data_IF_923180366223
#
_entry.id   IF_923180366223
#
_cell.length_a   1.000
_cell.length_b   1.000
_cell.length_c   1.000
_cell.angle_alpha   90.00
_cell.angle_beta   90.00
_cell.angle_gamma   90.00
#
_symmetry.space_group_name_H-M   'P 1'
#
loop_
_entity.id
_entity.type
_entity.pdbx_description
1 polymer ?
#
# COMPACT_ATOMS: atom_id res chain seq x y z
N UNK A 1 17.18 2.03 1.58
CA UNK A 1 18.88 1.13 2.06
C UNK A 1 18.36 0.70 3.36
N UNK A 2 18.27 -0.66 3.27
CA UNK A 2 17.80 -1.50 4.48
C UNK A 2 19.16 -1.91 5.53
N UNK A 3 18.69 -1.62 6.85
CA UNK A 3 19.68 -1.95 8.20
C UNK A 3 19.16 -2.77 8.42
N UNK A 4 19.91 -4.03 8.88
CA UNK A 4 19.82 -5.11 9.58
C UNK A 4 19.75 -5.07 11.22
N UNK A 5 18.91 -5.02 11.94
CA UNK A 5 19.04 -4.36 12.84
C UNK A 5 18.64 -5.97 13.81
N UNK A 6 19.73 -6.67 14.12
CA UNK A 6 19.83 -7.50 15.07
C UNK A 6 19.78 -7.04 16.24
N UNK A 7 18.48 -6.82 16.88
CA UNK A 7 18.66 -6.79 18.36
C UNK A 7 17.53 -7.33 19.12
N UNK A 8 18.17 -8.03 20.20
CA UNK A 8 17.15 -9.07 21.17
C UNK A 8 16.27 -8.01 21.96
N UNK A 9 16.05 -6.93 21.83
CA UNK A 9 15.20 -5.64 22.76
C UNK A 9 14.13 -6.11 21.94
N UNK A 10 13.09 -6.41 22.35
CA UNK A 10 11.58 -6.37 22.29
C UNK A 10 10.86 -4.63 21.62
N UNK A 11 10.01 -4.63 20.60
CA UNK A 11 9.58 -3.21 20.76
C UNK A 11 8.26 -3.72 21.29
N UNK A 12 8.10 -3.01 22.58
CA UNK A 12 6.61 -3.47 23.45
C UNK A 12 6.33 -2.06 23.33
N UNK A 13 7.04 -0.80 23.10
CA UNK A 13 6.10 0.38 23.92
C UNK A 13 6.17 1.47 22.04
N UNK A 14 5.89 2.65 22.28
CA UNK A 14 6.17 3.83 21.12
C UNK A 14 7.47 4.20 20.92
N UNK A 15 7.48 4.74 22.82
CA UNK A 15 9.10 5.27 23.49
C UNK A 15 10.27 4.47 22.45
N UNK A 16 10.22 2.94 22.61
CA UNK A 16 11.30 1.61 22.40
C UNK A 16 11.65 1.83 21.07
N UNK A 17 9.89 2.63 20.65
CA UNK A 17 10.52 2.08 18.75
C UNK A 17 11.01 3.18 18.17
N UNK A 18 10.61 4.65 19.21
CA UNK A 18 11.46 6.14 18.62
C UNK A 18 12.65 6.09 18.90
N UNK A 19 13.30 5.17 19.92
CA UNK A 19 14.34 6.03 20.67
C UNK A 19 14.99 4.79 19.21
N UNK A 20 14.94 3.76 18.94
CA UNK A 20 15.54 2.97 17.85
C UNK A 20 15.74 3.88 16.56
N UNK A 21 14.49 4.42 16.36
CA UNK A 21 14.26 5.01 15.02
C UNK A 21 15.08 6.71 14.88
N UNK A 22 15.10 7.13 16.34
CA UNK A 22 15.45 8.93 16.77
C UNK A 22 16.86 9.18 15.77
N UNK A 23 17.59 8.08 16.57
CA UNK A 23 19.22 8.64 15.51
C UNK A 23 18.82 8.75 13.96
N UNK A 24 18.56 7.37 13.79
CA UNK A 24 18.59 7.57 12.10
C UNK A 24 17.37 8.35 11.31
N UNK A 25 16.80 9.29 12.09
CA UNK A 25 15.85 10.20 11.63
C UNK A 25 16.70 11.92 11.76
N UNK A 26 17.46 11.87 12.88
CA UNK A 26 18.10 12.69 13.62
C UNK A 26 18.62 14.07 12.47
N UNK A 27 19.56 13.25 11.20
CA UNK A 27 20.38 13.75 9.81
C UNK A 27 19.44 13.80 8.85
N UNK A 28 17.68 13.99 8.86
CA UNK A 28 17.40 14.55 7.97
C UNK A 28 16.68 16.07 7.69
N UNK A 29 17.15 16.51 7.15
CA UNK A 29 16.56 18.02 7.21
C UNK A 29 14.91 18.02 6.33
N UNK A 30 14.69 16.53 6.04
CA UNK A 30 13.27 16.69 5.05
C UNK A 30 12.36 15.16 5.80
N UNK A 31 11.19 15.43 5.42
CA UNK A 31 10.49 14.05 5.61
C UNK A 31 10.57 12.82 5.39
N UNK A 32 11.16 11.73 6.01
CA UNK A 32 11.53 10.71 5.89
C UNK A 32 10.13 9.66 6.56
N UNK A 33 9.49 8.34 5.43
CA UNK A 33 8.55 7.64 5.92
C UNK A 33 9.10 6.18 5.93
N UNK A 34 9.19 5.34 7.20
CA UNK A 34 9.38 4.07 6.89
C UNK A 34 8.84 3.38 7.77
N UNK A 35 9.34 2.22 8.26
CA UNK A 35 8.91 1.16 8.66
C UNK A 35 9.92 0.03 9.40
N UNK A 36 9.98 -0.42 10.45
CA UNK A 36 10.18 -1.43 10.80
C UNK A 36 9.58 -2.70 11.11
N UNK A 37 10.17 -3.50 10.42
CA UNK A 37 9.76 -5.14 10.12
C UNK A 37 10.34 -5.84 11.29
N UNK A 38 9.14 -6.48 12.12
CA UNK A 38 9.21 -7.54 13.49
C UNK A 38 8.88 -8.90 12.94
N UNK A 39 9.27 -9.58 13.96
CA UNK A 39 8.68 -10.60 14.12
C UNK A 39 7.97 -10.72 14.58
N UNK A 40 7.76 -12.57 15.15
CA UNK A 40 6.19 -12.34 15.82
C UNK A 40 5.90 -11.85 17.32
N UNK A 41 6.97 -11.68 17.94
CA UNK A 41 7.52 -11.58 19.44
C UNK A 41 8.14 -10.41 19.55
N UNK A 42 7.59 -9.43 18.27
CA UNK A 42 8.27 -7.89 18.29
C UNK A 42 9.72 -7.51 18.58
N UNK A 43 10.44 -8.61 17.92
CA UNK A 43 12.01 -8.25 17.78
C UNK A 43 12.27 -7.44 16.60
N UNK A 44 13.18 -6.86 16.29
CA UNK A 44 13.34 -5.85 14.91
C UNK A 44 13.73 -6.69 14.47
N UNK A 45 13.58 -7.17 12.81
CA UNK A 45 13.92 -7.78 11.53
C UNK A 45 14.83 -6.55 11.21
N UNK A 46 14.76 -5.80 10.69
CA UNK A 46 15.12 -4.78 9.74
C UNK A 46 14.36 -3.49 9.94
N UNK A 47 14.90 -2.15 9.55
CA UNK A 47 14.50 -1.15 9.04
C UNK A 47 14.77 -0.70 7.67
N UNK A 48 13.50 -0.01 7.15
CA UNK A 48 13.62 0.61 5.99
C UNK A 48 12.90 1.53 5.82
N UNK A 49 13.55 2.31 4.61
CA UNK A 49 13.57 4.39 4.73
C UNK A 49 12.94 3.55 3.74
N UNK A 50 11.13 4.02 3.03
CA UNK A 50 10.40 4.10 1.75
C UNK A 50 10.20 4.93 1.43
N UNK A 51 10.05 6.02 1.50
CA UNK A 51 9.98 7.60 1.33
C UNK A 51 10.98 8.75 1.92
N UNK A 52 11.37 9.37 1.13
CA UNK A 52 12.41 10.84 1.70
C UNK A 52 11.53 11.85 0.52
N UNK A 53 11.18 13.18 1.51
CA UNK A 53 10.65 14.56 0.93
C UNK A 53 9.59 14.70 1.27
N UNK A 54 8.72 15.15 0.70
CA UNK A 54 7.50 15.93 0.86
C UNK A 54 6.38 14.38 1.08
N UNK A 55 5.43 14.27 2.34
CA UNK A 55 5.15 13.34 2.38
C UNK A 55 3.49 13.41 1.37
N UNK A 56 3.53 13.31 0.17
CA UNK A 56 2.75 13.31 -0.67
C UNK A 56 2.18 11.37 -0.71
N UNK A 57 0.85 11.55 -1.07
CA UNK A 57 0.36 10.28 -0.75
C UNK A 57 0.54 9.25 -2.35
N UNK A 58 1.27 9.89 -3.10
CA UNK A 58 1.80 9.24 -4.16
C UNK A 58 2.87 9.23 -4.16
N UNK A 59 4.07 9.21 -2.92
CA UNK A 59 5.56 8.73 -2.60
C UNK A 59 5.60 7.27 -1.52
N UNK A 60 4.16 7.07 -0.93
CA UNK A 60 4.12 6.13 -0.14
C UNK A 60 3.57 5.25 -1.00
N UNK A 61 3.51 4.46 -1.35
CA UNK A 61 3.02 3.67 -2.16
C UNK A 61 2.43 2.14 -1.55
N UNK A 62 1.58 1.49 -1.09
CA UNK A 62 1.71 0.43 -0.20
C UNK A 62 2.29 -0.66 -0.91
N UNK A 63 1.98 -0.73 -2.24
CA UNK A 63 2.78 -1.68 -2.57
C UNK A 63 4.62 -2.32 -2.41
N UNK A 64 5.52 -0.48 -2.06
CA UNK A 64 6.30 -0.64 -1.83
C UNK A 64 6.95 -0.93 -0.58
N UNK A 65 6.54 -0.28 0.19
CA UNK A 65 6.09 -0.80 1.88
C UNK A 65 5.80 -2.94 1.79
N UNK A 66 5.19 -2.78 1.55
CA UNK A 66 4.50 -4.37 1.26
C UNK A 66 5.70 -5.11 1.27
N UNK A 67 6.29 -4.88 -0.29
CA UNK A 67 7.41 -5.75 -0.87
C UNK A 67 8.43 -5.77 0.25
N UNK A 68 8.80 -4.50 1.18
CA UNK A 68 10.11 -4.85 2.35
C UNK A 68 9.62 -6.01 3.29
N UNK A 69 8.20 -5.93 3.82
CA UNK A 69 7.64 -6.89 4.62
C UNK A 69 7.70 -8.17 4.52
N UNK A 70 7.36 -8.18 3.18
CA UNK A 70 6.99 -9.72 2.83
C UNK A 70 8.41 -10.15 2.54
N UNK A 71 9.70 -9.66 1.82
CA UNK A 71 10.96 -9.77 1.85
C UNK A 71 11.42 -10.31 3.15
N UNK A 72 10.94 -9.25 3.88
CA UNK A 72 11.42 -9.44 5.53
C UNK A 72 11.19 -11.06 5.93
N UNK A 73 9.95 -11.29 5.51
CA UNK A 73 9.33 -12.09 6.66
C UNK A 73 8.94 -12.02 7.47
N UNK A 74 8.34 -10.76 7.55
CA UNK A 74 8.04 -9.70 9.12
C UNK A 74 6.76 -10.47 8.93
N UNK A 75 6.24 -10.40 10.52
CA UNK A 75 4.85 -10.96 10.85
C UNK A 75 3.83 -9.42 11.56
N UNK A 76 4.96 -8.55 11.94
CA UNK A 76 4.23 -7.36 12.19
C UNK A 76 5.05 -6.16 11.92
N UNK A 77 4.68 -5.16 11.60
CA UNK A 77 5.38 -4.26 11.31
C UNK A 77 4.87 -2.85 12.43
N UNK A 78 6.07 -1.93 12.27
CA UNK A 78 5.49 -0.25 12.85
C UNK A 78 6.23 0.57 11.98
N UNK A 79 5.27 1.31 11.36
CA UNK A 79 5.42 3.04 10.94
C UNK A 79 5.72 3.66 11.09
N UNK A 80 6.66 4.71 10.73
CA UNK A 80 7.18 5.75 11.42
C UNK A 80 7.60 6.91 9.97
N UNK A 81 7.99 8.55 10.44
CA UNK A 81 8.02 9.21 9.96
C UNK A 81 7.99 10.45 10.89
N UNK A 82 9.38 11.46 10.28
CA UNK A 82 9.39 12.96 10.66
C UNK A 82 8.68 14.02 10.42
N UNK A 83 8.90 14.89 10.85
CA UNK A 83 8.53 16.53 10.85
C UNK A 83 8.95 17.56 10.85
N UNK A 84 10.07 17.67 10.20
CA UNK A 84 11.17 18.74 10.21
C UNK A 84 10.69 19.94 10.88
N UNK A 85 9.18 20.23 10.95
CA UNK A 85 8.84 21.55 10.73
C UNK A 85 8.69 21.47 13.22
N UNK A 86 9.21 19.98 13.68
CA UNK A 86 8.69 19.66 14.76
C UNK A 86 7.20 19.44 15.43
N UNK A 87 6.19 20.11 14.59
CA UNK A 87 4.79 19.56 14.90
C UNK A 87 4.32 17.92 14.79
N UNK A 88 3.92 17.55 15.67
CA UNK A 88 3.63 16.18 16.05
C UNK A 88 2.21 15.92 15.44
N UNK A 89 1.19 16.77 15.56
CA UNK A 89 0.28 16.89 15.04
C UNK A 89 -0.08 16.29 13.62
N UNK A 90 -1.17 14.75 13.13
CA UNK A 90 -0.84 14.31 12.58
C UNK A 90 -1.56 14.98 11.44
N UNK A 91 -1.39 15.24 10.15
CA UNK A 91 -1.84 15.78 8.82
C UNK A 91 -2.93 14.78 7.87
N UNK A 92 -3.69 15.67 7.23
CA UNK A 92 -4.76 14.42 6.27
C UNK A 92 -3.89 13.34 5.76
N UNK A 93 -3.19 13.58 5.34
CA UNK A 93 -2.10 12.38 4.44
C UNK A 93 -1.36 11.55 5.19
N UNK A 94 -1.06 12.19 6.55
CA UNK A 94 -0.85 11.25 7.50
C UNK A 94 -1.42 10.02 7.72
N UNK A 95 -3.12 10.50 7.80
CA UNK A 95 -4.11 9.99 8.64
C UNK A 95 -4.59 8.67 7.53
N UNK A 96 -4.40 9.67 5.96
CA UNK A 96 -4.57 9.11 4.73
C UNK A 96 -3.82 7.54 4.65
N UNK A 97 -2.99 8.22 4.79
CA UNK A 97 -1.63 6.99 4.20
C UNK A 97 -1.41 5.34 5.06
N UNK A 98 -2.31 5.88 6.69
CA UNK A 98 -1.81 5.50 7.35
C UNK A 98 -3.22 4.43 7.38
N UNK A 99 -4.28 4.88 6.68
CA UNK A 99 -5.52 3.93 6.88
C UNK A 99 -5.38 2.80 5.91
N UNK A 100 -4.75 3.85 4.52
CA UNK A 100 -4.11 2.51 3.46
C UNK A 100 -3.50 1.48 3.83
N UNK A 101 -2.85 1.68 4.24
CA UNK A 101 -1.42 0.99 4.76
C UNK A 101 -2.00 -0.03 5.75
N UNK A 102 -2.71 0.11 6.82
CA UNK A 102 -3.51 -0.82 7.55
C UNK A 102 -4.26 -1.48 6.92
N UNK A 103 -5.12 -1.19 6.23
CA UNK A 103 -5.81 -2.35 5.42
C UNK A 103 -4.76 -3.17 4.27
N UNK A 104 -3.93 -2.36 3.38
CA UNK A 104 -2.99 -3.26 2.85
C UNK A 104 -2.22 -4.59 3.49
N UNK A 105 -1.83 -4.17 5.04
CA UNK A 105 -1.03 -5.31 5.33
C UNK A 105 -2.08 -6.06 5.96
N UNK A 106 -3.24 -5.57 6.94
CA UNK A 106 -4.26 -6.48 7.07
C UNK A 106 -4.55 -7.43 6.09
N UNK A 107 -4.76 -7.17 4.70
CA UNK A 107 -5.08 -8.06 3.93
C UNK A 107 -3.90 -9.23 3.58
N UNK A 108 -2.58 -8.80 4.18
CA UNK A 108 -1.54 -10.17 3.90
C UNK A 108 -1.30 -10.79 4.85
N UNK A 109 -2.83 -10.36 5.85
CA UNK A 109 -1.89 -11.02 7.09
C UNK A 109 -1.01 -10.27 8.27
N UNK A 110 -0.79 -9.16 7.97
CA UNK A 110 0.49 -8.44 8.34
C UNK A 110 -0.04 -7.66 9.63
N UNK A 111 0.37 -7.45 10.97
CA UNK A 111 -0.50 -6.49 11.58
C UNK A 111 0.60 -5.30 11.88
N UNK A 112 -0.07 -3.98 12.10
CA UNK A 112 0.37 -3.10 11.85
C UNK A 112 0.07 -2.54 13.14
N UNK A 113 1.41 -2.55 14.38
CA UNK A 113 1.02 -2.15 15.90
C UNK A 113 1.14 -0.95 15.86
N UNK A 114 1.80 -0.13 15.22
CA UNK A 114 1.27 1.77 15.39
C UNK A 114 2.20 2.40 14.26
N UNK A 115 2.14 3.77 14.44
CA UNK A 115 2.70 4.59 13.45
C UNK A 115 3.08 5.83 14.42
N UNK A 116 4.34 5.94 14.17
CA UNK A 116 4.69 7.15 14.91
C UNK A 116 5.74 8.10 14.44
N UNK A 117 4.83 9.35 14.82
CA UNK A 117 5.58 10.68 14.38
C UNK A 117 6.60 11.21 15.28
N UNK A 118 7.68 10.93 14.64
CA UNK A 118 8.92 11.24 15.21
C UNK A 118 9.24 12.49 15.23
N UNK A 119 9.31 13.59 16.43
CA UNK A 119 9.70 15.25 16.44
C UNK A 119 10.99 15.21 16.78
N UNK A 120 11.52 14.22 17.85
CA UNK A 120 13.31 14.01 18.61
C UNK A 120 13.05 12.77 19.23
N UNK A 121 13.92 12.87 20.00
CA UNK A 121 14.32 11.49 20.81
C UNK A 121 13.46 11.17 21.80
N UNK A 122 12.35 12.50 22.41
CA UNK A 122 11.64 12.21 23.26
C UNK A 122 10.06 12.92 22.78
N UNK A 123 9.95 13.42 21.97
CA UNK A 123 8.82 13.91 21.78
C UNK A 123 8.36 13.28 20.10
N UNK A 124 6.92 12.56 20.42
CA UNK A 124 6.67 11.73 19.62
C UNK A 124 4.86 12.06 19.38
N UNK A 125 4.55 11.09 18.59
CA UNK A 125 3.31 11.36 18.64
C UNK A 125 2.94 9.79 17.91
N UNK A 126 2.30 8.79 19.09
CA UNK A 126 1.59 7.62 18.47
C UNK A 126 -0.38 7.16 17.93
N UNK A 127 -0.27 6.70 16.99
CA UNK A 127 -1.44 6.70 16.54
C UNK A 127 -2.37 5.60 17.74
N UNK A 128 -1.50 4.24 17.98
CA UNK A 128 -2.03 3.88 19.30
C UNK A 128 -2.49 4.25 20.29
N UNK A 129 -1.44 5.14 21.06
CA UNK A 129 -1.70 5.48 22.35
C UNK A 129 -2.93 7.17 22.64
N UNK A 130 -2.99 7.62 21.02
CA UNK A 130 -4.59 8.53 20.93
C UNK A 130 -5.62 7.89 20.52
N UNK A 131 -5.34 6.38 20.87
CA UNK A 131 -6.59 6.02 20.15
C UNK A 131 -7.21 6.37 18.83
N UNK A 132 -6.30 6.65 17.87
CA UNK A 132 -6.29 7.30 16.52
C UNK A 132 -6.00 6.11 14.96
N UNK A 133 -5.21 4.74 15.66
CA UNK A 133 -4.55 4.08 14.65
C UNK A 133 -6.00 3.24 14.03
N UNK A 134 -6.68 3.18 12.96
CA UNK A 134 -7.23 2.80 11.82
C UNK A 134 -7.21 1.31 11.89
N UNK A 135 -8.55 1.18 12.62
CA UNK A 135 -9.04 -1.00 12.64
C UNK A 135 -8.90 -1.37 11.32
N UNK A 136 -8.64 -2.77 11.17
CA UNK A 136 -8.87 -3.37 10.03
C UNK A 136 -10.10 -3.66 9.72
N UNK A 137 -10.47 -3.29 8.18
CA UNK A 137 -11.57 -3.36 7.64
C UNK A 137 -11.74 -5.01 6.99
N UNK A 138 -12.05 -6.26 7.54
CA UNK A 138 -12.00 -7.29 6.96
C UNK A 138 -13.51 -7.73 6.42
N UNK A 139 -13.30 -7.72 5.05
CA UNK A 139 -15.05 -8.25 4.61
C UNK A 139 -14.46 -9.52 3.54
N UNK A 140 -13.96 -10.60 4.23
CA UNK A 140 -14.01 -11.83 2.98
C UNK A 140 -15.97 -12.30 3.25
N UNK A 141 -16.70 -12.56 2.11
CA UNK A 141 -17.65 -13.14 1.99
C UNK A 141 -16.92 -14.74 1.89
N UNK A 142 -18.01 -15.59 2.43
CA UNK A 142 -18.36 -16.97 2.48
C UNK A 142 -19.60 -17.30 1.46
N UNK A 143 -19.98 -16.70 1.15
CA UNK A 143 -21.80 -16.83 0.08
C UNK A 143 -20.87 -16.34 -1.20
N UNK A 144 -21.41 -17.04 -2.12
CA UNK A 144 -21.40 -16.77 -3.24
C UNK A 144 -22.34 -15.40 -3.97
N UNK A 145 -23.13 -15.77 -3.08
CA UNK A 145 -24.07 -14.40 -3.46
C UNK A 145 -23.74 -13.12 -3.00
N UNK A 146 -22.88 -12.75 -2.34
CA UNK A 146 -22.13 -11.86 -1.79
C UNK A 146 -21.45 -11.24 -2.60
N UNK A 147 -20.62 -12.13 -3.53
CA UNK A 147 -19.70 -11.83 -3.70
C UNK A 147 -20.06 -11.08 -5.31
N UNK A 148 -19.86 -10.18 -5.43
CA UNK A 148 -19.95 -8.98 -6.93
C UNK A 148 -19.12 -10.24 -8.26
N UNK A 149 -20.21 -10.77 -8.51
CA UNK A 149 -19.56 -11.95 -9.67
C UNK A 149 -19.50 -10.61 -11.45
N UNK A 150 -19.59 -9.96 -10.81
CA UNK A 150 -19.47 -8.65 -12.52
C UNK A 150 -19.71 -9.06 -13.82
N UNK A 151 -21.03 -9.94 -13.90
CA UNK A 151 -22.16 -10.53 -14.69
C UNK A 151 -22.14 -9.03 -15.55
N UNK A 152 -21.99 -7.76 -15.54
CA UNK A 152 -22.75 -6.62 -16.21
C UNK A 152 -21.09 -6.59 -17.44
N UNK A 153 -19.71 -6.99 -16.54
CA UNK A 153 -18.67 -6.79 -17.14
C UNK A 153 -18.30 -7.95 -18.64
N UNK A 154 -19.28 -8.92 -18.45
CA UNK A 154 -18.91 -10.29 -19.20
C UNK A 154 -19.61 -9.87 -20.40
N UNK A 155 -21.24 -8.98 -20.27
CA UNK A 155 -22.07 -9.08 -21.40
C UNK A 155 -21.65 -7.57 -21.81
N UNK A 156 -20.59 -6.51 -21.45
CA UNK A 156 -19.94 -5.20 -21.86
C UNK A 156 -18.57 -6.18 -22.70
N UNK A 157 -17.77 -7.08 -22.48
CA UNK A 157 -17.24 -7.56 -23.24
C UNK A 157 -17.24 -8.49 -24.05
N UNK A 158 -19.00 -9.56 -24.33
CA UNK A 158 -19.28 -9.75 -25.82
C UNK A 158 -19.72 -8.80 -26.50
N UNK A 159 -20.50 -8.13 -26.02
CA UNK A 159 -20.78 -6.60 -26.93
C UNK A 159 -19.16 -5.97 -27.28
N UNK A 160 -18.02 -5.90 -27.03
CA UNK A 160 -17.28 -5.39 -27.64
C UNK A 160 -16.41 -6.12 -28.34
N UNK A 161 -16.61 -7.66 -28.41
CA UNK A 161 -16.09 -8.69 -28.71
C UNK A 161 -16.90 -8.85 -30.48
N UNK A 162 -18.02 -8.57 -30.32
CA UNK A 162 -19.35 -8.86 -31.25
C UNK A 162 -18.79 -7.48 -32.14
N UNK A 163 -18.77 -6.27 -31.26
CA UNK A 163 -18.52 -4.71 -32.76
C UNK A 163 -16.84 -5.35 -33.50
N UNK A 164 -15.98 -5.29 -32.54
CA UNK A 164 -14.97 -6.11 -33.34
C UNK A 164 -15.01 -7.00 -34.57
N UNK A 165 -16.11 -8.11 -34.21
CA UNK A 165 -16.03 -8.86 -35.11
C UNK A 165 -16.57 -8.44 -36.34
N UNK A 166 -17.81 -7.57 -35.87
CA UNK A 166 -18.43 -6.33 -37.42
C UNK A 166 -17.42 -5.45 -38.25
N UNK A 167 -16.82 -4.96 -37.53
CA UNK A 167 -15.54 -4.17 -37.99
C UNK A 167 -14.35 -4.73 -38.70
N UNK A 168 -14.54 -5.93 -38.49
CA UNK A 168 -13.31 -6.95 -39.11
C UNK A 168 -14.35 -7.54 -40.91
N UNK A 169 -15.32 -7.39 -40.85
CA UNK A 169 -15.76 -8.05 -42.29
C UNK A 169 -16.34 -7.40 -43.23
N UNK A 170 -16.31 -5.61 -42.97
CA UNK A 170 -16.06 -5.00 -44.57
C UNK A 170 -16.01 -5.18 -45.93
N UNK A 171 -14.90 -5.81 -45.53
CA UNK A 171 -13.68 -5.74 -46.43
C UNK A 171 -14.15 -7.20 -47.50
N UNK A 172 -15.07 -7.97 -47.27
CA UNK A 172 -15.21 -9.39 -47.84
C UNK A 172 -16.61 -9.36 -48.57
N UNK A 173 -17.49 -8.35 -48.11
CA UNK A 173 -18.48 -8.36 -48.83
C UNK A 173 -18.46 -7.47 -50.33
N UNK A 174 -17.66 -6.33 -50.13
CA UNK A 174 -17.11 -5.32 -51.61
C UNK A 174 -16.75 -6.06 -52.00
N UNK A 175 -15.21 -7.20 -52.07
CA UNK A 175 -15.13 -8.17 -53.00
C UNK A 175 -16.08 -9.29 -53.68
N UNK A 176 -16.77 -9.36 -52.84
CA UNK A 176 -18.05 -10.61 -53.58
C UNK A 176 -18.75 -9.67 -54.26
N UNK A 177 -19.15 -8.42 -54.26
CA UNK A 177 -20.07 -7.61 -54.87
C UNK A 177 -19.54 -7.16 -55.81
N UNK A 178 -18.74 -6.71 -56.39
CA UNK A 178 -17.42 -6.66 -57.45
C UNK A 178 -17.40 -7.97 -58.62
N UNK A 179 -17.03 -8.87 -58.15
CA UNK A 179 -16.84 -10.22 -58.76
C UNK A 179 -18.04 -10.72 -59.33
N UNK A 180 -19.63 -10.25 -59.03
CA UNK A 180 -20.85 -10.15 -58.92
C UNK A 180 -20.99 -9.72 -60.47
N UNK A 181 -20.70 -8.44 -60.52
CA UNK A 181 -20.78 -7.54 -61.61
C UNK A 181 -20.05 -7.54 -62.52
N UNK A 182 -18.79 -8.28 -62.65
CA UNK A 182 -17.50 -8.94 -63.85
C UNK A 182 -18.04 -10.24 -64.42
N UNK A 183 -19.20 -10.60 -63.95
CA UNK A 183 -19.76 -11.98 -64.30
C UNK A 183 -21.48 -11.84 -65.14
N UNK A 184 -21.53 -11.21 -65.05
CA UNK A 184 -22.96 -10.21 -66.19
C UNK A 184 -22.81 -9.67 -67.34
N UNK A 185 -21.69 -9.40 -67.84
CA UNK A 185 -20.79 -8.52 -68.76
C UNK A 185 -20.33 -9.33 -69.55
#
# INVERSE_FOLDING_TARGET
KERSLYSETKIDSPEAAVQLVADALLDYDREVFGLINLQVDNRPINLNIISMGTLNSSLVHPRETLKSTILSNASNVLLFHNHPSGKLKPSKEDISITDQLVQAFNMMGIKVLDHVIVGNATNYYSFLEQCTLPLPRSSYTTSLDQLDLRKQKVAEAESVVAKLKETEHPQKRKRSKAKAKEAEL
#
